data_IF_072707416119
#
_entry.id   IF_072707416119
#
_cell.length_a   1.000
_cell.length_b   1.000
_cell.length_c   1.000
_cell.angle_alpha   90.00
_cell.angle_beta   90.00
_cell.angle_gamma   90.00
#
_symmetry.space_group_name_H-M   'P 1'
#
loop_
_entity.id
_entity.type
_entity.pdbx_description
1 polymer ?
#
# COMPACT_ATOMS: atom_id res chain seq x y z
N UNK A 1 -3.52 31.49 -16.13
CA UNK A 1 -3.68 30.43 -15.60
C UNK A 1 -2.53 29.82 -14.55
N UNK A 2 -1.41 30.11 -14.89
CA UNK A 2 -0.06 29.34 -14.32
C UNK A 2 0.13 30.34 -12.51
N UNK A 3 -0.12 31.17 -12.71
CA UNK A 3 -0.36 32.04 -11.27
C UNK A 3 -0.77 31.33 -10.56
N UNK A 4 -2.46 31.15 -10.66
CA UNK A 4 -3.52 30.27 -9.44
C UNK A 4 -2.59 29.41 -8.69
N UNK A 5 -2.05 28.37 -10.04
CA UNK A 5 -1.31 27.10 -9.30
C UNK A 5 -0.39 27.39 -8.46
N UNK A 6 0.44 28.14 -8.76
CA UNK A 6 1.58 28.40 -7.79
C UNK A 6 1.25 28.78 -6.91
N UNK A 7 0.27 30.18 -6.55
CA UNK A 7 -0.17 30.20 -5.38
C UNK A 7 -1.03 28.88 -4.09
N UNK A 8 -1.68 28.11 -4.99
CA UNK A 8 -2.12 26.87 -4.31
C UNK A 8 -1.08 26.09 -3.74
N UNK A 9 -0.12 26.17 -5.00
CA UNK A 9 1.33 24.88 -4.30
C UNK A 9 1.92 25.64 -3.35
N UNK A 10 1.97 27.02 -3.22
CA UNK A 10 2.77 28.01 -1.44
C UNK A 10 1.66 27.35 -0.52
N UNK A 11 0.70 27.58 -0.82
CA UNK A 11 -0.45 27.69 0.53
C UNK A 11 -0.59 25.95 0.34
N UNK A 12 -0.84 25.19 -0.32
CA UNK A 12 -0.73 23.38 0.05
C UNK A 12 0.84 23.27 0.90
N UNK A 13 1.71 23.57 0.52
CA UNK A 13 2.93 23.36 1.16
C UNK A 13 3.13 24.25 2.69
N UNK A 14 3.08 25.05 2.96
CA UNK A 14 2.97 25.98 4.22
C UNK A 14 1.74 24.72 4.98
N UNK A 15 0.45 24.76 4.33
CA UNK A 15 -0.42 24.04 4.91
C UNK A 15 0.11 22.22 5.47
N UNK A 16 0.61 21.69 4.54
CA UNK A 16 0.80 20.33 4.64
C UNK A 16 2.55 20.62 5.56
N UNK A 17 3.45 21.55 5.68
CA UNK A 17 4.81 21.42 6.35
C UNK A 17 3.69 21.82 8.12
N UNK A 18 2.67 22.69 8.64
CA UNK A 18 1.98 22.76 10.10
C UNK A 18 1.13 21.29 10.19
N UNK A 19 0.25 21.21 9.21
CA UNK A 19 -0.05 19.58 9.78
C UNK A 19 0.74 18.58 10.19
N UNK A 20 1.84 18.24 9.37
CA UNK A 20 3.02 17.66 9.60
C UNK A 20 3.66 18.04 11.07
N UNK A 21 3.98 19.11 11.48
CA UNK A 21 4.45 19.49 12.80
C UNK A 21 3.69 19.39 13.79
N UNK A 22 2.25 19.73 13.47
CA UNK A 22 0.93 19.41 14.27
C UNK A 22 1.10 17.83 14.46
N UNK A 23 1.54 17.15 13.60
CA UNK A 23 1.86 14.96 13.49
C UNK A 23 2.60 14.90 14.72
N UNK A 24 3.58 15.67 13.99
CA UNK A 24 5.24 15.12 15.16
C UNK A 24 4.69 15.96 16.74
N UNK A 25 4.42 16.80 17.21
CA UNK A 25 4.27 17.07 18.32
C UNK A 25 3.05 16.18 18.76
N UNK A 26 2.09 16.00 17.89
CA UNK A 26 0.96 14.71 18.31
C UNK A 26 1.91 13.28 18.72
N UNK A 27 2.18 12.58 18.04
CA UNK A 27 2.68 11.62 17.97
C UNK A 27 3.75 11.53 19.09
N UNK A 28 4.87 12.60 19.50
CA UNK A 28 5.14 12.70 20.47
C UNK A 28 5.09 12.64 21.79
N UNK A 29 3.64 13.59 21.99
CA UNK A 29 2.91 13.72 23.16
C UNK A 29 2.20 12.21 23.72
N UNK A 30 1.63 11.58 22.28
CA UNK A 30 1.20 10.26 22.04
C UNK A 30 1.81 9.22 23.08
N UNK A 31 3.57 9.31 22.80
CA UNK A 31 3.79 8.25 23.32
C UNK A 31 3.78 8.21 25.24
N UNK A 32 3.55 9.42 25.75
CA UNK A 32 3.13 9.73 27.18
C UNK A 32 2.32 9.16 27.93
N UNK A 33 0.97 8.61 27.38
CA UNK A 33 -0.11 8.86 28.01
C UNK A 33 -1.07 7.17 27.89
N UNK A 34 -1.84 6.89 28.72
CA UNK A 34 -2.17 5.43 28.51
C UNK A 34 -2.99 5.22 27.84
N UNK A 35 -3.35 3.90 27.28
CA UNK A 35 -4.39 3.39 26.44
C UNK A 35 -5.64 3.95 26.25
N UNK A 36 -5.99 4.51 26.53
CA UNK A 36 -7.19 5.00 26.32
C UNK A 36 -7.69 5.26 24.83
N UNK A 37 -8.96 4.28 24.49
CA UNK A 37 -9.34 4.18 22.85
C UNK A 37 -9.03 6.34 22.90
N UNK A 38 -8.04 6.65 21.15
CA UNK A 38 -7.95 7.11 20.89
C UNK A 38 -8.56 7.57 19.69
N UNK A 39 -9.67 8.53 19.67
CA UNK A 39 -10.24 8.81 18.51
C UNK A 39 -9.68 9.02 17.24
N UNK A 40 -9.41 8.76 16.16
CA UNK A 40 -8.99 8.54 14.79
C UNK A 40 -8.10 7.75 14.90
N UNK A 41 -7.95 6.87 15.50
CA UNK A 41 -6.53 5.91 15.92
C UNK A 41 -7.36 4.61 15.12
N UNK A 42 -6.80 3.90 14.50
CA UNK A 42 -6.96 2.31 14.09
C UNK A 42 -5.77 1.62 14.05
N UNK A 43 -5.83 0.96 14.72
CA UNK A 43 -4.39 0.11 15.50
C UNK A 43 -4.73 -1.79 14.70
N UNK A 44 -3.67 -1.91 13.71
CA UNK A 44 -3.43 -2.76 12.79
C UNK A 44 -2.62 -4.06 13.83
N UNK A 45 -1.56 -3.56 14.01
CA UNK A 45 -0.38 -4.00 14.53
C UNK A 45 0.17 -3.78 15.71
N UNK A 46 0.52 -3.55 16.79
CA UNK A 46 0.90 -5.12 17.36
C UNK A 46 -0.63 -5.91 17.14
N UNK A 47 -0.60 -7.29 16.97
CA UNK A 47 -1.63 -7.95 16.62
C UNK A 47 -2.45 -8.53 17.89
N UNK A 48 -4.44 -7.85 18.23
CA UNK A 48 -4.98 -8.18 19.07
C UNK A 48 -5.20 -9.35 18.98
N UNK A 49 -5.15 -10.20 18.23
CA UNK A 49 -5.47 -11.53 18.30
C UNK A 49 -4.29 -12.47 17.20
N UNK A 50 -3.99 -13.41 17.68
CA UNK A 50 -3.31 -14.77 17.06
C UNK A 50 -3.72 -15.20 15.26
N UNK A 51 -3.01 -14.97 14.57
CA UNK A 51 -3.85 -15.56 13.13
C UNK A 51 -2.30 -16.04 12.49
N UNK A 52 -2.97 -16.93 11.63
CA UNK A 52 -2.07 -17.88 10.69
C UNK A 52 -2.84 -17.67 9.39
N UNK A 53 -2.05 -17.54 8.00
CA UNK A 53 -2.50 -18.00 7.01
C UNK A 53 -1.48 -17.96 6.28
N UNK A 54 -1.45 -19.87 5.49
CA UNK A 54 -0.43 -20.41 4.48
C UNK A 54 -1.51 -20.13 3.04
N UNK A 55 -0.15 -20.11 2.18
CA UNK A 55 -0.44 -20.22 0.54
C UNK A 55 0.19 -20.92 -0.17
N UNK A 56 0.41 -21.71 -1.16
CA UNK A 56 1.15 -22.17 -1.85
C UNK A 56 0.66 -22.15 -3.63
N UNK A 57 1.26 -23.12 -4.15
CA UNK A 57 0.94 -22.78 -5.66
C UNK A 57 -0.64 -23.51 -5.97
N UNK A 58 -1.06 -24.55 -5.02
CA UNK A 58 -2.20 -24.78 -5.15
C UNK A 58 -3.28 -24.17 -4.39
N UNK A 59 -3.11 -23.84 -3.45
CA UNK A 59 -3.99 -22.69 -2.30
C UNK A 59 -4.18 -21.03 -2.87
N UNK A 60 -2.88 -20.91 -3.11
CA UNK A 60 -2.80 -19.53 -3.92
C UNK A 60 -3.61 -17.99 -3.18
N UNK A 61 -4.87 -18.02 -2.28
CA UNK A 61 -5.17 -17.16 -1.23
C UNK A 61 -5.68 -17.77 -0.17
N UNK A 62 -5.43 -17.26 1.08
CA UNK A 62 -5.67 -17.70 2.19
C UNK A 62 -5.92 -17.05 3.42
N UNK A 63 -7.33 -16.15 2.66
CA UNK A 63 -7.28 -14.58 3.61
C UNK A 63 -8.06 -14.97 4.97
N UNK A 64 -7.39 -14.50 6.00
CA UNK A 64 -7.78 -14.99 7.41
C UNK A 64 -7.98 -13.19 8.02
N UNK A 65 -9.19 -13.31 8.74
CA UNK A 65 -9.81 -11.80 9.52
C UNK A 65 -8.22 -11.51 11.00
N UNK A 66 -8.39 -10.23 10.87
CA UNK A 66 -7.17 -9.92 11.67
C UNK A 66 -7.74 -8.54 12.36
N UNK A 67 -8.55 -8.63 13.77
CA UNK A 67 -9.13 -7.37 14.09
C UNK A 67 -9.91 -6.76 13.32
N UNK A 68 -9.56 -5.57 12.94
CA UNK A 68 -10.60 -4.49 11.83
C UNK A 68 -9.65 -4.94 10.44
N UNK A 69 -8.71 -6.09 9.72
CA UNK A 69 -8.02 -5.88 8.84
C UNK A 69 -7.89 -7.45 8.89
N UNK A 70 -7.50 -7.68 7.53
CA UNK A 70 -7.16 -9.25 7.44
C UNK A 70 -5.95 -9.48 6.89
N UNK A 71 -5.05 -10.82 7.04
CA UNK A 71 -4.43 -11.38 5.99
C UNK A 71 -4.18 -12.48 5.23
N UNK A 72 -3.57 -11.92 3.99
CA UNK A 72 -3.55 -13.10 2.80
C UNK A 72 -2.11 -12.88 2.63
N UNK A 73 -1.20 -14.25 2.46
CA UNK A 73 -0.16 -14.80 1.61
C UNK A 73 -0.20 -14.55 -0.04
N UNK A 74 -1.61 -14.58 -0.22
CA UNK A 74 -1.56 -13.96 -2.02
C UNK A 74 -0.43 -14.44 -2.88
N UNK A 75 -0.40 -15.76 -3.19
CA UNK A 75 0.34 -16.13 -4.05
C UNK A 75 -0.31 -16.21 -5.39
N UNK A 76 -0.81 -14.95 -5.77
CA UNK A 76 -1.66 -14.83 -7.20
C UNK A 76 -1.10 -15.35 -8.31
N UNK A 77 0.32 -15.22 -8.48
CA UNK A 77 1.23 -15.41 -9.18
C UNK A 77 1.84 -16.90 -9.78
N UNK A 78 1.21 -17.82 -8.89
CA UNK A 78 2.11 -19.29 -8.77
C UNK A 78 0.74 -19.68 -9.87
N UNK A 79 -0.75 -18.78 -9.92
CA UNK A 79 -1.89 -19.54 -10.85
C UNK A 79 -1.90 -19.21 -12.39
N UNK A 80 -0.36 -18.56 -12.71
CA UNK A 80 -0.70 -18.13 -14.23
C UNK A 80 0.06 -19.06 -15.28
N UNK A 81 0.18 -19.13 -15.90
CA UNK A 81 0.69 -20.08 -17.03
C UNK A 81 2.48 -19.40 -17.24
N UNK A 82 3.13 -20.79 -17.25
CA UNK A 82 4.63 -21.04 -16.79
C UNK A 82 4.68 -20.89 -15.72
N UNK A 83 4.16 -20.90 -14.38
CA UNK A 83 4.78 -21.13 -13.42
C UNK A 83 4.44 -22.75 -12.36
N UNK A 84 4.53 -23.35 -13.73
CA UNK A 84 4.57 -24.87 -13.07
C UNK A 84 5.80 -25.06 -12.50
N UNK A 85 6.11 -25.91 -11.57
CA UNK A 85 7.00 -26.84 -10.58
C UNK A 85 7.15 -26.05 -9.21
N UNK A 86 6.80 -24.85 -9.07
CA UNK A 86 6.89 -23.46 -7.76
C UNK A 86 6.66 -24.84 -6.57
N UNK A 87 7.72 -24.83 -6.02
CA UNK A 87 7.91 -25.86 -4.62
C UNK A 87 7.99 -24.99 -3.80
N UNK A 88 6.99 -24.28 -2.69
CA UNK A 88 7.06 -24.17 -0.91
C UNK A 88 5.84 -23.31 -0.61
N UNK A 89 5.74 -21.80 0.00
CA UNK A 89 4.95 -21.25 0.62
C UNK A 89 5.10 -20.30 0.60
N UNK A 90 3.90 -19.21 0.56
CA UNK A 90 4.22 -17.70 1.66
C UNK A 90 3.30 -18.10 2.67
N UNK A 91 3.53 -16.92 3.86
CA UNK A 91 2.92 -17.03 5.19
C UNK A 91 3.00 -16.26 5.63
N UNK A 92 1.79 -15.76 6.17
CA UNK A 92 1.53 -14.57 7.55
C UNK A 92 0.95 -14.70 8.41
N UNK A 93 1.33 -14.42 9.81
CA UNK A 93 1.47 -15.03 10.80
C UNK A 93 2.03 -13.83 12.01
N UNK A 94 0.45 -13.57 12.98
CA UNK A 94 1.08 -12.95 13.97
C UNK A 94 0.22 -13.79 15.16
N UNK A 95 1.60 -13.33 16.43
CA UNK A 95 0.87 -13.69 17.60
C UNK A 95 0.20 -12.95 18.37
N UNK A 96 -0.87 -12.54 19.48
CA UNK A 96 -1.60 -12.05 19.65
C UNK A 96 -0.38 -11.11 21.18
N UNK A 97 -0.31 -9.93 20.30
CA UNK A 97 0.77 -8.65 21.28
C UNK A 97 1.89 -8.55 20.21
N UNK A 98 1.93 -9.52 19.42
CA UNK A 98 3.27 -9.80 18.79
C UNK A 98 3.72 -8.81 17.37
N UNK A 99 4.99 -8.68 16.67
CA UNK A 99 4.76 -8.21 15.28
C UNK A 99 4.22 -9.41 14.42
N UNK A 100 3.53 -8.94 13.35
CA UNK A 100 3.18 -9.57 11.99
C UNK A 100 4.44 -9.87 11.55
N UNK A 101 4.24 -11.15 10.98
CA UNK A 101 5.59 -11.46 10.36
C UNK A 101 4.96 -12.00 8.77
N UNK A 102 6.04 -11.27 8.01
CA UNK A 102 5.63 -11.81 6.75
C UNK A 102 6.69 -13.10 6.01
N UNK A 103 6.37 -14.12 5.36
CA UNK A 103 7.21 -14.89 5.08
C UNK A 103 6.85 -15.88 3.47
N UNK A 104 8.23 -15.85 2.97
CA UNK A 104 8.25 -16.15 1.16
C UNK A 104 9.03 -17.05 1.63
N UNK A 105 9.03 -18.24 0.71
CA UNK A 105 10.10 -19.20 0.66
C UNK A 105 9.62 -20.30 -0.80
N UNK A 106 9.90 -19.84 -1.60
CA UNK A 106 9.19 -20.42 -3.07
C UNK A 106 10.68 -20.59 -3.75
N UNK A 107 10.90 -22.23 -4.54
CA UNK A 107 11.86 -22.24 -5.22
C UNK A 107 11.26 -22.45 -6.87
N UNK A 108 11.77 -22.15 -7.55
CA UNK A 108 11.06 -22.87 -8.98
C UNK A 108 12.40 -22.92 -9.99
N UNK A 109 12.53 -24.22 -10.42
CA UNK A 109 13.73 -24.73 -11.03
C UNK A 109 13.59 -24.45 -12.81
N UNK A 110 12.21 -23.88 -13.40
CA UNK A 110 11.70 -23.12 -14.43
C UNK A 110 10.72 -21.90 -14.15
N UNK A 111 10.87 -21.34 -14.44
CA UNK A 111 9.63 -20.02 -14.99
C UNK A 111 9.43 -19.47 -16.09
N UNK A 112 8.15 -19.69 -16.83
CA UNK A 112 7.96 -19.21 -17.99
C UNK A 112 7.29 -18.67 -18.51
N UNK A 113 6.40 -17.80 -16.96
CA UNK A 113 5.11 -16.75 -16.80
C UNK A 113 5.69 -15.41 -17.25
N UNK A 114 5.42 -14.20 -18.34
CA UNK A 114 5.78 -13.23 -18.39
C UNK A 114 5.51 -12.39 -17.47
N UNK A 115 4.65 -12.53 -16.44
CA UNK A 115 4.47 -11.89 -14.92
C UNK A 115 5.37 -12.30 -14.10
N UNK A 116 6.46 -11.25 -13.34
CA UNK A 116 7.34 -11.55 -12.73
C UNK A 116 6.95 -11.81 -11.02
N UNK A 117 5.72 -11.12 -11.14
CA UNK A 117 5.22 -11.33 -9.72
C UNK A 117 4.99 -12.39 -9.47
N UNK A 118 5.23 -13.36 -8.28
CA UNK A 118 4.52 -14.33 -7.76
C UNK A 118 3.71 -14.28 -7.03
N UNK A 119 3.79 -13.67 -5.37
CA UNK A 119 3.00 -13.13 -4.20
C UNK A 119 2.86 -11.35 -3.90
N UNK A 120 2.08 -11.07 -3.42
CA UNK A 120 2.07 -10.28 -2.71
C UNK A 120 1.35 -10.38 -1.46
N UNK A 121 1.99 -10.93 -0.49
CA UNK A 121 1.83 -11.65 1.25
C UNK A 121 1.27 -9.96 2.02
N UNK A 122 0.14 -9.67 2.00
CA UNK A 122 -0.28 -8.35 2.64
C UNK A 122 -1.31 -8.36 3.99
N UNK A 123 -0.61 -7.57 4.79
CA UNK A 123 -2.07 -7.27 5.61
C UNK A 123 -3.23 -6.06 4.86
N UNK A 124 -4.38 -6.23 4.62
CA UNK A 124 -5.06 -4.72 3.71
C UNK A 124 -6.46 -4.95 4.95
N UNK A 125 -6.32 -3.69 5.02
CA UNK A 125 -7.84 -2.98 5.64
C UNK A 125 -8.80 -2.02 4.51
N UNK A 126 -10.03 -2.53 4.82
CA UNK A 126 -10.85 -1.96 3.25
C UNK A 126 -11.31 -3.61 2.35
N UNK A 127 -11.83 -2.92 1.67
CA UNK A 127 -12.38 -3.88 0.66
C UNK A 127 -11.59 -4.08 -0.82
N UNK A 128 -10.60 -5.14 -0.99
CA UNK A 128 -9.94 -5.60 -1.66
C UNK A 128 -11.00 -5.77 -3.00
N UNK A 129 -10.74 -5.36 -4.05
CA UNK A 129 -11.10 -5.33 -5.09
C UNK A 129 -11.46 -7.01 -5.96
N UNK A 130 -10.16 -7.62 -5.53
CA UNK A 130 -10.15 -9.06 -5.96
C UNK A 130 -10.54 -9.92 -4.83
N UNK A 131 -11.29 -10.78 -5.97
CA UNK A 131 -11.85 -12.08 -5.29
C UNK A 131 -13.62 -11.83 -4.97
N UNK A 132 -14.06 -12.90 -5.47
CA UNK A 132 -15.73 -12.74 -5.65
C UNK A 132 -16.45 -13.38 -4.11
N UNK A 133 -15.75 -13.12 -3.13
CA UNK A 133 -16.06 -13.59 -1.93
C UNK A 133 -17.27 -12.84 -1.62
N UNK A 134 -18.77 -13.63 -0.75
CA UNK A 134 -19.55 -12.48 -0.30
C UNK A 134 -19.20 -12.22 1.64
N UNK A 135 -17.70 -12.28 1.84
CA UNK A 135 -17.01 -11.49 2.84
C UNK A 135 -16.41 -10.52 2.89
N UNK A 136 -16.64 -9.54 1.90
CA UNK A 136 -16.49 -7.91 1.97
C UNK A 136 -16.23 -7.70 3.05
N UNK A 137 -15.00 -7.73 3.77
CA UNK A 137 -15.21 -6.58 4.99
C UNK A 137 -14.59 -5.19 4.50
N UNK A 138 -15.65 -4.53 5.26
CA UNK A 138 -15.13 -3.16 4.83
C UNK A 138 -14.14 -2.11 5.91
N UNK A 139 -13.81 -1.31 5.84
CA UNK A 139 -13.42 -0.53 7.17
C UNK A 139 -14.22 -0.12 7.67
N UNK A 140 -14.00 -0.06 8.74
CA UNK A 140 -14.72 0.23 10.13
C UNK A 140 -14.14 1.96 10.86
N UNK A 141 -15.32 2.39 11.54
CA UNK A 141 -15.20 4.12 12.26
C UNK A 141 -13.72 4.05 12.62
N UNK A 142 -13.00 5.23 12.63
CA UNK A 142 -13.48 6.28 12.19
C UNK A 142 -12.94 6.35 10.80
N UNK A 143 -12.63 5.03 9.63
CA UNK A 143 -12.35 5.22 8.15
C UNK A 143 -12.91 4.25 7.88
N UNK A 144 -14.66 4.42 7.28
CA UNK A 144 -15.32 3.58 6.62
C UNK A 144 -15.20 2.78 5.43
N UNK A 145 -13.95 2.69 4.82
CA UNK A 145 -14.02 2.44 3.90
C UNK A 145 -14.96 0.93 2.84
N UNK A 146 -15.53 0.86 1.83
CA UNK A 146 -14.86 2.25 0.63
C UNK A 146 -15.51 3.59 0.46
N UNK A 147 -14.61 4.60 0.76
CA UNK A 147 -14.78 6.04 0.78
C UNK A 147 -14.55 6.90 -0.19
N UNK A 148 -15.58 7.61 -0.80
CA UNK A 148 -15.51 8.29 -1.96
C UNK A 148 -14.43 9.08 -1.34
N UNK A 149 -13.32 9.64 -2.87
CA UNK A 149 -12.23 10.54 -2.68
C UNK A 149 -12.72 11.66 -2.07
N UNK A 150 -13.65 12.27 -2.17
CA UNK A 150 -14.01 13.61 -2.15
C UNK A 150 -14.53 13.65 -0.69
N UNK A 151 -14.78 12.92 -0.04
CA UNK A 151 -15.21 12.41 1.34
C UNK A 151 -14.21 12.08 2.28
N UNK A 152 -12.76 11.83 2.13
CA UNK A 152 -11.57 11.23 2.68
C UNK A 152 -11.14 12.28 3.70
N UNK A 153 -11.14 12.24 4.77
CA UNK A 153 -10.44 12.66 6.09
C UNK A 153 -8.82 12.67 5.60
N UNK A 154 -8.16 13.57 6.89
CA UNK A 154 -6.95 13.31 6.17
C UNK A 154 -6.67 11.99 7.04
N UNK A 155 -5.65 11.55 6.37
CA UNK A 155 -4.90 9.70 6.48
C UNK A 155 -3.59 9.37 6.50
N UNK A 156 -3.13 9.05 7.67
CA UNK A 156 -1.58 8.99 7.58
C UNK A 156 -1.29 7.71 8.02
N UNK A 157 -1.24 7.23 7.29
CA UNK A 157 -0.47 5.62 7.15
C UNK A 157 1.10 5.66 8.03
N UNK A 158 0.91 5.01 8.98
CA UNK A 158 1.74 4.97 9.88
C UNK A 158 2.86 3.37 9.90
N UNK A 159 4.05 3.32 10.05
CA UNK A 159 4.64 1.55 10.27
C UNK A 159 5.91 1.78 10.80
N UNK A 160 5.81 0.50 11.80
CA UNK A 160 7.34 0.45 11.42
C UNK A 160 7.76 -0.93 11.58
N UNK A 161 8.42 -1.51 10.40
CA UNK A 161 8.93 -2.37 10.29
C UNK A 161 10.16 -2.69 9.80
N UNK A 162 10.83 -4.01 10.11
CA UNK A 162 12.31 -4.19 9.29
C UNK A 162 12.40 -5.49 8.37
N UNK A 163 12.88 -5.41 7.39
CA UNK A 163 13.53 -6.52 6.92
C UNK A 163 14.59 -7.66 7.00
N UNK A 164 14.40 -8.33 7.75
CA UNK A 164 14.93 -9.69 8.12
C UNK A 164 15.96 -10.15 7.17
N UNK A 165 15.32 -11.15 6.18
CA UNK A 165 15.83 -12.10 4.93
C UNK A 165 15.14 -11.50 4.19
N UNK A 166 16.31 -10.12 3.02
CA UNK A 166 15.64 -9.75 1.72
C UNK A 166 15.73 -10.98 0.58
N UNK A 167 14.94 -10.94 -0.14
CA UNK A 167 14.99 -11.97 -1.24
C UNK A 167 15.41 -11.03 -2.56
N UNK A 168 16.19 -11.96 -3.32
CA UNK A 168 16.74 -10.85 -4.16
C UNK A 168 16.00 -10.27 -4.93
N UNK A 169 14.70 -10.29 -5.34
CA UNK A 169 14.05 -9.33 -5.98
C UNK A 169 12.82 -9.04 -5.24
N UNK A 170 12.25 -7.97 -4.50
CA UNK A 170 11.44 -7.39 -3.58
C UNK A 170 10.81 -6.05 -3.31
N UNK A 171 9.99 -5.71 -3.03
CA UNK A 171 9.30 -4.45 -2.16
C UNK A 171 8.97 -5.16 -1.58
N UNK A 172 8.55 -3.39 -0.02
CA UNK A 172 7.72 -3.80 0.73
C UNK A 172 6.80 -1.90 0.13
N UNK A 173 5.68 -2.62 0.15
CA UNK A 173 4.48 -1.35 -0.28
C UNK A 173 3.52 -1.48 0.29
N UNK A 174 2.64 -0.13 0.29
CA UNK A 174 1.59 -0.05 -0.08
C UNK A 174 0.72 -0.15 -1.60
N UNK A 175 -0.51 -1.11 -1.43
CA UNK A 175 -1.06 -1.17 -2.17
C UNK A 175 -2.53 -0.40 -2.29
N UNK A 176 -3.05 0.66 -3.09
CA UNK A 176 -3.87 1.26 -2.37
C UNK A 176 -5.14 0.67 -3.49
N UNK A 177 -6.37 0.14 -3.90
CA UNK A 177 -7.60 0.41 -5.03
C UNK A 177 -8.31 1.44 -5.02
N UNK A 178 -8.59 2.02 -5.77
CA UNK A 178 -9.05 3.46 -6.13
C UNK A 178 -9.77 2.86 -7.68
N UNK A 179 -11.68 2.78 -7.04
CA UNK A 179 -12.28 2.12 -8.07
C UNK A 179 -13.69 3.09 -8.09
N UNK A 180 -14.19 2.89 -9.08
CA UNK A 180 -15.30 3.78 -9.94
C UNK A 180 -16.67 3.21 -8.92
N UNK A 181 -16.74 1.99 -8.81
CA UNK A 181 -17.74 1.15 -7.99
C UNK A 181 -17.35 0.40 -6.77
N UNK A 182 -17.66 0.49 -5.12
CA UNK A 182 -17.14 -0.36 -4.82
C UNK A 182 -17.78 -2.08 -5.14
N UNK A 183 -17.15 -2.75 -5.72
CA UNK A 183 -17.14 -4.17 -6.26
C UNK A 183 -16.60 -5.21 -6.47
N UNK A 184 -16.67 -6.34 -6.76
CA UNK A 184 -15.62 -7.30 -7.04
C UNK A 184 -14.99 -7.18 -8.56
N UNK A 185 -13.82 -7.28 -8.37
CA UNK A 185 -12.81 -6.89 -10.33
C UNK A 185 -12.64 -5.40 -10.24
N UNK A 186 -11.98 -5.08 -11.03
CA UNK A 186 -11.07 -3.76 -11.27
C UNK A 186 -11.34 -4.11 -13.00
N UNK A 187 -11.48 -2.88 -13.34
CA UNK A 187 -12.38 -2.24 -14.67
C UNK A 187 -11.29 -1.15 -14.92
N UNK A 188 -11.32 -0.66 -16.67
CA UNK A 188 -10.83 0.81 -17.39
C UNK A 188 -11.71 1.18 -16.44
N UNK A 189 -10.39 2.44 -16.02
CA UNK A 189 -10.89 3.71 -15.29
C UNK A 189 -11.08 3.52 -13.53
N UNK A 190 -10.72 2.60 -13.02
CA UNK A 190 -10.24 1.96 -11.70
C UNK A 190 -8.59 2.10 -12.11
N UNK A 191 -7.75 2.92 -10.91
CA UNK A 191 -6.57 3.20 -10.28
C UNK A 191 -6.03 2.04 -8.83
N UNK A 192 -4.96 1.68 -9.53
CA UNK A 192 -4.14 1.13 -8.31
C UNK A 192 -3.13 1.87 -8.02
N UNK A 193 -2.85 2.39 -7.03
CA UNK A 193 -1.96 3.20 -6.41
C UNK A 193 -0.83 2.38 -5.40
N UNK A 194 0.41 2.23 -5.49
CA UNK A 194 1.45 1.68 -5.57
C UNK A 194 2.61 2.96 -4.52
N UNK A 195 3.11 2.63 -2.99
CA UNK A 195 3.75 3.27 -2.43
C UNK A 195 5.25 2.35 -1.89
N UNK A 196 5.91 2.38 -2.46
CA UNK A 196 7.12 1.34 -2.13
C UNK A 196 8.09 1.91 -1.18
N UNK A 197 8.24 1.37 -0.37
CA UNK A 197 8.95 2.02 1.22
C UNK A 197 10.84 1.26 0.78
N UNK A 198 10.51 0.19 0.29
CA UNK A 198 12.02 -0.82 0.33
C UNK A 198 11.47 -1.52 -0.28
N UNK A 199 12.84 -1.80 -1.43
CA UNK A 199 13.21 -2.79 -2.84
C UNK A 199 14.70 -3.30 -3.36
N UNK A 200 14.56 -4.18 -3.95
CA UNK A 200 16.19 -4.75 -4.33
C UNK A 200 15.86 -5.05 -5.52
N UNK A 201 16.88 -4.58 -6.08
CA UNK A 201 16.67 -5.26 -8.30
C UNK A 201 14.99 -5.50 -8.89
N UNK A 202 14.13 -4.58 -8.49
CA UNK A 202 12.67 -4.62 -8.76
C UNK A 202 12.50 -3.30 -9.22
N UNK A 203 11.93 -3.62 -10.28
CA UNK A 203 11.44 -1.86 -11.02
C UNK A 203 9.37 -1.62 -11.09
N UNK A 204 8.89 -0.74 -10.71
CA UNK A 204 7.30 -0.97 -10.69
C UNK A 204 7.21 -0.87 -12.00
N UNK A 205 5.91 -1.13 -12.25
CA UNK A 205 5.68 -1.41 -13.94
C UNK A 205 5.66 0.05 -14.37
N UNK A 206 5.63 -0.06 -16.12
CA UNK A 206 5.13 0.56 -16.89
C UNK A 206 6.84 1.97 -17.07
N UNK A 207 6.58 3.22 -17.31
CA UNK A 207 7.59 3.94 -17.07
C UNK A 207 7.72 5.25 -16.06
N UNK A 208 9.12 5.46 -16.22
CA UNK A 208 8.79 7.02 -15.03
C UNK A 208 8.65 8.40 -15.22
N UNK A 209 7.40 8.68 -15.02
CA UNK A 209 6.78 9.89 -15.54
C UNK A 209 7.14 11.34 -15.15
N UNK A 210 8.09 11.13 -13.72
CA UNK A 210 8.40 12.48 -13.33
C UNK A 210 9.19 12.11 -11.54
N UNK A 211 9.69 13.45 -11.51
CA UNK A 211 10.23 13.09 -10.14
C UNK A 211 9.38 13.92 -9.00
N UNK A 212 9.00 13.79 -8.29
CA UNK A 212 7.98 14.47 -6.93
C UNK A 212 8.94 14.42 -5.71
N UNK A 213 8.45 15.43 -4.93
CA UNK A 213 9.02 15.58 -3.88
C UNK A 213 7.63 15.97 -2.87
N UNK A 214 7.79 14.56 -1.80
CA UNK A 214 7.02 14.28 -0.87
C UNK A 214 7.21 14.06 0.79
N UNK A 215 6.74 14.85 1.75
CA UNK A 215 7.31 14.94 3.05
C UNK A 215 6.54 13.80 3.80
N UNK A 216 7.58 13.44 4.46
CA UNK A 216 7.35 12.38 5.12
C UNK A 216 7.91 11.89 6.65
N UNK A 217 7.58 11.23 7.59
CA UNK A 217 8.55 11.22 8.69
C UNK A 217 9.48 10.14 8.53
N UNK A 218 10.22 9.71 8.72
CA UNK A 218 11.44 8.45 9.20
C UNK A 218 11.58 8.81 10.57
N UNK A 219 12.00 7.61 11.10
CA UNK A 219 12.60 7.62 12.49
C UNK A 219 12.32 8.86 13.52
N UNK A 220 10.71 8.94 13.81
CA UNK A 220 10.28 10.73 13.70
C UNK A 220 10.55 11.93 13.83
N UNK A 221 11.70 12.02 12.67
CA UNK A 221 12.15 13.48 11.82
C UNK A 221 11.47 13.38 10.54
N UNK A 222 10.76 14.22 10.34
CA UNK A 222 10.05 15.07 9.04
C UNK A 222 11.64 15.17 8.26
N UNK A 223 10.84 14.17 6.75
CA UNK A 223 12.14 14.07 5.35
C UNK A 223 11.12 14.76 4.55
N UNK A 224 11.54 15.42 3.22
CA UNK A 224 11.43 15.71 2.10
C UNK A 224 12.06 14.70 1.28
N UNK A 225 11.35 13.50 0.72
CA UNK A 225 11.87 12.53 -0.35
C UNK A 225 11.86 12.60 -1.45
N UNK A 226 12.72 12.07 -2.08
CA UNK A 226 11.93 12.49 -3.55
C UNK A 226 11.89 11.38 -4.03
N UNK A 227 10.67 10.97 -4.92
CA UNK A 227 9.58 10.27 -5.31
C UNK A 227 10.25 10.04 -6.74
N UNK A 228 10.04 9.19 -7.03
CA UNK A 228 9.92 8.44 -9.05
C UNK A 228 8.77 8.12 -9.22
N UNK A 229 7.60 8.95 -10.01
CA UNK A 229 6.65 8.34 -9.86
C UNK A 229 6.71 7.65 -11.65
N UNK A 230 6.27 6.33 -11.21
CA UNK A 230 5.94 5.54 -12.22
C UNK A 230 4.59 5.26 -12.75
N UNK A 231 4.19 4.99 -13.78
CA UNK A 231 2.81 4.67 -14.88
C UNK A 231 2.96 4.27 -15.84
N UNK A 232 1.78 2.83 -15.40
CA UNK A 232 1.55 1.86 -16.96
C UNK A 232 0.30 2.34 -17.23
N UNK A 233 -0.16 3.56 -18.02
CA UNK A 233 -1.81 3.35 -18.39
C UNK A 233 -2.26 2.48 -19.09
N UNK A 234 -3.15 1.73 -18.84
CA UNK A 234 -3.78 0.56 -19.30
C UNK A 234 -4.94 0.92 -20.57
N UNK A 235 -5.16 1.19 -21.41
CA UNK A 235 -6.05 1.03 -22.54
C UNK A 235 -6.44 0.55 -22.74
N UNK A 236 -7.95 0.41 -22.86
CA UNK A 236 -8.68 -0.51 -23.50
C UNK A 236 -8.64 -2.02 -22.37
N UNK A 237 -7.75 -2.32 -21.37
CA UNK A 237 -7.57 -3.30 -20.68
C UNK A 237 -7.08 -3.39 -18.90
N UNK A 238 -8.02 -3.39 -18.31
CA UNK A 238 -7.93 -3.61 -16.69
C UNK A 238 -7.57 -1.92 -16.29
N UNK A 239 -6.78 -1.90 -15.30
CA UNK A 239 -6.87 -0.82 -14.39
C UNK A 239 -5.61 0.57 -14.51
N UNK A 240 -5.89 1.39 -14.80
CA UNK A 240 -4.24 2.74 -14.73
C UNK A 240 -3.51 2.24 -13.34
N UNK A 241 -2.15 2.41 -13.60
CA UNK A 241 -1.29 1.99 -12.60
C UNK A 241 -0.48 3.25 -12.45
N UNK A 242 -0.24 3.59 -10.92
CA UNK A 242 0.77 4.70 -10.88
C UNK A 242 1.67 4.26 -9.38
N UNK A 243 2.70 3.87 -9.50
CA UNK A 243 3.65 4.14 -8.59
C UNK A 243 4.62 4.93 -8.07
N UNK A 244 4.96 5.24 -6.34
CA UNK A 244 6.02 6.23 -6.02
C UNK A 244 6.73 5.05 -5.20
N UNK A 245 8.34 5.70 -5.80
CA UNK A 245 9.32 4.77 -5.47
C UNK A 245 10.40 5.86 -4.96
N UNK A 246 10.73 5.59 -3.60
CA UNK A 246 11.52 6.49 -2.92
C UNK A 246 13.14 6.66 -3.83
N UNK A 247 13.65 7.54 -3.86
CA UNK A 247 15.21 7.12 -4.83
C UNK A 247 16.13 6.10 -3.76
N UNK A 248 15.99 6.59 -2.32
CA UNK A 248 16.50 5.54 -1.51
C UNK A 248 15.73 5.01 -1.19
N UNK A 249 15.71 3.47 -0.65
CA UNK A 249 15.27 2.85 0.01
C UNK A 249 14.86 2.73 1.21
N UNK A 250 14.05 2.49 1.60
CA UNK A 250 14.05 3.11 3.26
C UNK A 250 13.91 1.68 3.91
N UNK A 251 14.73 0.67 4.32
CA UNK A 251 15.60 0.11 5.06
C UNK A 251 14.75 -0.63 6.17
N UNK A 252 14.37 0.09 6.53
CA UNK A 252 13.57 -0.53 7.67
C UNK A 252 13.31 0.62 8.83
N UNK A 253 12.62 0.47 9.96
CA UNK A 253 12.44 1.97 11.11
C UNK A 253 10.74 1.72 10.41
N UNK A 254 10.85 3.17 11.79
CA UNK A 254 9.32 4.31 11.38
C UNK A 254 8.98 4.39 10.38
N UNK A 255 8.05 4.55 9.43
CA UNK A 255 7.78 5.53 8.52
C UNK A 255 6.23 6.13 8.47
N UNK A 256 5.93 7.43 8.80
CA UNK A 256 4.73 7.66 8.56
C UNK A 256 4.18 8.71 7.66
N UNK A 257 3.82 8.40 6.38
CA UNK A 257 3.24 9.28 5.27
C UNK A 257 1.58 9.87 5.30
N UNK A 258 1.44 11.02 4.98
CA UNK A 258 -0.48 11.23 4.38
C UNK A 258 -0.63 11.02 2.95
N UNK A 259 -1.60 9.96 3.10
CA UNK A 259 -2.15 9.29 1.97
C UNK A 259 -2.62 10.05 0.81
N UNK A 260 -3.21 11.45 1.13
CA UNK A 260 -4.12 11.99 0.78
C UNK A 260 -3.15 12.82 -0.53
N UNK A 261 -1.58 12.83 -0.03
CA UNK A 261 -1.06 13.63 -0.71
C UNK A 261 -0.46 12.16 -2.17
N UNK A 262 -0.17 11.26 -1.78
CA UNK A 262 -0.04 10.34 -2.68
C UNK A 262 -1.22 10.03 -4.30
N UNK A 263 -2.57 10.09 -3.62
CA UNK A 263 -3.55 9.93 -3.82
C UNK A 263 -3.64 11.21 -4.90
N UNK A 264 -3.48 12.69 -4.58
CA UNK A 264 -3.52 13.65 -5.12
C UNK A 264 -2.71 14.13 -6.20
N UNK A 265 -1.36 13.49 -6.13
CA UNK A 265 -0.03 13.33 -7.26
C UNK A 265 -0.63 12.27 -8.27
N UNK A 266 -1.10 11.43 -7.28
CA UNK A 266 -1.88 9.89 -9.05
C UNK A 266 -2.42 10.63 -9.67
N UNK A 267 -3.62 11.44 -9.13
CA UNK A 267 -4.70 12.24 -9.98
C UNK A 267 -4.39 13.03 -10.57
N UNK A 268 -3.47 14.07 -10.42
CA UNK A 268 -2.59 14.72 -11.39
C UNK A 268 -1.73 14.67 -11.68
N UNK A 269 -1.23 13.24 -12.03
CA UNK A 269 -0.19 12.64 -13.14
C UNK A 269 -0.75 11.77 -13.84
N UNK A 270 -2.15 11.54 -13.80
CA UNK A 270 -3.08 10.70 -14.81
C UNK A 270 -3.56 12.02 -15.87
N UNK A 271 -4.24 13.34 -14.40
CA UNK A 271 -4.82 14.37 -15.66
C UNK A 271 -3.75 14.92 -16.41
N UNK A 272 -2.67 15.17 -16.35
CA UNK A 272 -1.27 15.75 -16.74
C UNK A 272 -1.33 14.55 -17.91
N UNK A 273 -1.22 13.39 -17.98
CA UNK A 273 -0.80 12.59 -19.10
C UNK A 273 -1.91 12.12 -20.25
N UNK A 274 -3.05 11.98 -19.38
CA UNK A 274 -4.74 11.86 -19.90
C UNK A 274 -5.67 12.37 -20.02
N UNK A 275 -6.09 13.75 -20.32
CA UNK A 275 -6.61 14.81 -19.46
C UNK A 275 -8.20 14.63 -20.14
N UNK A 276 -8.31 13.61 -21.01
CA UNK A 276 -9.52 13.28 -21.54
C UNK A 276 -10.26 12.15 -21.21
N UNK A 277 -9.46 11.38 -20.14
CA UNK A 277 -9.91 10.40 -19.51
C UNK A 277 -9.68 10.47 -17.57
N UNK A 278 -8.81 11.67 -16.96
CA UNK A 278 -8.96 11.56 -15.72
C UNK A 278 -8.71 13.14 -15.27
N UNK A 279 -10.17 13.66 -15.39
CA UNK A 279 -10.22 15.14 -15.43
C UNK A 279 -11.22 15.47 -13.71
N UNK A 280 -10.64 16.53 -12.78
CA UNK A 280 -11.10 16.49 -11.23
C UNK A 280 -12.30 15.99 -11.44
N UNK A 281 -13.86 16.43 -11.82
CA UNK A 281 -15.03 16.00 -11.00
C UNK A 281 -15.30 14.28 -11.46
N UNK A 282 -14.50 13.42 -12.18
CA UNK A 282 -14.28 12.27 -12.16
C UNK A 282 -13.78 11.65 -11.25
N UNK A 283 -12.46 12.19 -10.81
CA UNK A 283 -11.75 11.54 -10.10
C UNK A 283 -12.31 11.60 -8.44
N UNK A 284 -12.79 12.74 -8.22
CA UNK A 284 -13.60 13.16 -7.14
C UNK A 284 -14.75 11.98 -6.87
N UNK A 285 -15.17 11.61 -7.75
CA UNK A 285 -16.34 10.53 -7.84
C UNK A 285 -15.92 8.59 -7.54
N UNK A 286 -14.50 8.78 -7.66
CA UNK A 286 -14.23 7.60 -7.19
C UNK A 286 -13.48 6.91 -6.05
N UNK A 287 -13.73 5.79 -5.49
CA UNK A 287 -14.21 5.37 -3.64
C UNK A 287 -12.48 4.66 -3.77
N UNK A 288 -11.83 5.15 -2.35
CA UNK A 288 -10.61 4.52 -1.94
C UNK A 288 -11.11 2.85 -1.31
N UNK A 289 -11.31 2.24 -2.36
CA UNK A 289 -11.54 0.93 -1.55
C UNK A 289 -11.20 -0.16 -0.18
N UNK A 290 -9.65 0.04 -0.64
CA UNK A 290 -8.65 -0.32 0.27
C UNK A 290 -7.45 0.07 0.63
N UNK A 291 -6.60 -0.57 1.37
CA UNK A 291 -5.28 0.07 1.84
C UNK A 291 -4.35 -1.48 2.09
N UNK A 292 -3.70 -1.60 1.56
CA UNK A 292 -2.88 -2.65 2.42
C UNK A 292 -1.58 -2.82 1.71
N UNK A 293 -0.68 -3.21 3.05
CA UNK A 293 0.65 -3.35 3.61
C UNK A 293 1.51 -4.55 2.89
N UNK A 294 1.94 -4.88 2.16
CA UNK A 294 3.01 -5.85 2.08
C UNK A 294 4.16 -6.06 0.95
N UNK A 295 4.54 -6.93 0.57
CA UNK A 295 5.46 -7.33 -0.13
C UNK A 295 5.29 -8.10 -1.60
N UNK A 296 5.77 -7.27 -2.93
CA UNK A 296 5.90 -8.39 -3.90
C UNK A 296 6.67 -9.33 -4.00
N UNK A 297 7.66 -10.18 -4.39
CA UNK A 297 8.22 -11.08 -4.58
C UNK A 297 8.18 -11.38 -6.06
N UNK A 298 9.57 -10.98 -6.55
CA UNK A 298 9.64 -10.98 -8.01
C UNK A 298 10.26 -12.34 -8.31
N UNK A 299 10.49 -12.98 -9.11
CA UNK A 299 10.45 -14.04 -9.44
C UNK A 299 12.21 -14.20 -9.43
N UNK A 300 12.92 -15.16 -9.22
CA UNK A 300 14.34 -15.47 -8.63
C UNK A 300 14.41 -17.14 -8.61
N UNK A 301 15.39 -17.61 -8.82
CA UNK A 301 16.17 -18.89 -8.68
C UNK A 301 15.63 -19.37 -7.67
N UNK A 302 16.12 -18.81 -6.33
CA UNK A 302 15.09 -18.95 -4.88
C UNK A 302 14.21 -17.50 -4.26
N UNK A 303 13.20 -17.28 -4.01
CA UNK A 303 12.53 -16.54 -3.61
C UNK A 303 11.99 -16.41 -1.96
N UNK A 304 13.23 -16.06 -1.07
CA UNK A 304 13.03 -16.45 0.18
C UNK A 304 13.16 -14.90 1.29
N UNK A 305 11.69 -14.10 1.45
CA UNK A 305 11.22 -13.35 2.02
C UNK A 305 11.28 -13.59 3.36
N UNK A 306 11.84 -12.63 4.39
CA UNK A 306 11.29 -12.96 5.89
C UNK A 306 11.60 -11.18 6.36
N UNK A 307 10.00 -10.91 6.32
CA UNK A 307 10.28 -9.64 7.32
C UNK A 307 8.82 -9.37 8.47
N UNK A 308 9.09 -7.89 8.94
CA UNK A 308 8.07 -8.05 10.02
C UNK A 308 7.80 -6.50 10.11
N UNK A 309 5.93 -5.99 9.92
CA UNK A 309 5.42 -4.92 10.98
C UNK A 309 5.51 -5.03 12.13
N UNK A 310 6.31 -4.43 12.67
CA UNK A 310 6.19 -4.19 14.71
C UNK A 310 5.41 -3.38 15.19
N UNK A 311 4.67 -2.26 14.36
CA UNK A 311 3.40 -1.04 14.71
C UNK A 311 3.15 -0.85 12.89
N UNK A 312 1.38 -0.81 12.95
CA UNK A 312 0.88 -0.67 12.06
C UNK A 312 -0.64 0.09 12.39
N UNK A 313 -0.06 1.11 11.96
CA UNK A 313 -1.20 2.27 12.12
C UNK A 313 -1.90 2.89 11.22
N UNK A 314 -3.35 3.15 11.18
CA UNK A 314 -4.08 4.14 10.19
C UNK A 314 -4.94 5.82 11.14
N UNK A 315 -3.85 6.79 11.23
CA UNK A 315 -4.00 7.74 11.71
C UNK A 315 -5.42 8.65 10.96
N UNK A 316 -6.19 8.22 11.60
CA UNK A 316 -7.72 9.73 10.96
C UNK A 316 -7.96 10.86 11.48
N UNK A 317 -7.63 12.07 10.64
CA UNK A 317 -7.53 13.14 11.39
C UNK A 317 -9.18 14.08 10.70
N UNK A 318 -9.68 14.70 11.47
CA UNK A 318 -11.53 15.21 10.45
C UNK A 318 -10.95 16.41 9.75
#
# INVERSE_FOLDING_TARGET
>A
MGEVWRSIRLAASMLAVTALLLLAAGIMLLSLSPPEKREGLLQIVPCASGVEAVANASTRFARKPLGVAWVDPNVWGAGLAGSEGLEGHARVLCEPGGPLRIEVDFRSPRWGSPIEVLAYPSVAYGLKPWNRSADLQGGVEPLPLPLRLRELPTITLSVEYRVLEPSERFNVAYDLWIVRKPAAGVRPGDLEVMVWLSWRNSTPLGYLAKVVKIPVFVNGSARELEWEVWVAPREGEGWDYVAFLPRQALAGGAVSLNLNLFIDYSLSTLSELRPGRWYPNYAEELYLASIELGSEVFRSPTMLLRWEILRYEIVVQP
#
